data_IF_979310962691
#
_entry.id   IF_979310962691
#
_cell.length_a   1.000
_cell.length_b   1.000
_cell.length_c   1.000
_cell.angle_alpha   90.00
_cell.angle_beta   90.00
_cell.angle_gamma   90.00
#
_symmetry.space_group_name_H-M   'P 1'
#
loop_
_entity.id
_entity.type
_entity.pdbx_description
1 polymer ?
#
# COMPACT_ATOMS: atom_id res chain seq x y z
N UNK A 1 81.78 60.36 51.30
CA UNK A 1 82.84 59.75 51.04
C UNK A 1 82.02 58.19 51.93
N UNK A 2 81.57 57.11 51.70
CA UNK A 2 80.98 55.60 52.46
C UNK A 2 81.04 54.55 51.30
N UNK A 3 82.50 53.72 51.38
CA UNK A 3 82.38 52.78 50.02
C UNK A 3 82.24 51.52 50.16
N UNK A 4 80.90 50.83 49.51
CA UNK A 4 80.73 49.42 49.58
C UNK A 4 80.37 48.44 48.27
N UNK A 5 81.02 47.26 48.38
CA UNK A 5 80.96 46.12 47.50
C UNK A 5 79.54 46.20 46.95
N UNK A 6 79.97 45.67 45.51
CA UNK A 6 78.94 44.67 44.68
C UNK A 6 78.79 43.34 45.11
N UNK A 7 77.46 42.60 45.26
CA UNK A 7 77.43 41.34 45.55
C UNK A 7 77.38 40.83 44.27
N UNK A 8 77.38 38.84 45.13
CA UNK A 8 77.60 38.19 43.15
C UNK A 8 76.41 38.17 42.70
N UNK A 9 76.18 38.28 40.70
CA UNK A 9 75.74 37.92 40.42
C UNK A 9 75.14 36.17 40.30
N UNK A 10 74.01 36.04 41.16
CA UNK A 10 73.61 34.36 40.92
C UNK A 10 72.74 34.17 39.63
N UNK A 11 73.27 33.28 38.93
CA UNK A 11 72.09 32.85 37.48
C UNK A 11 70.80 31.59 38.44
N UNK A 12 69.70 31.96 37.80
CA UNK A 12 68.99 31.53 38.26
C UNK A 12 69.05 30.14 37.50
N UNK A 13 69.28 28.98 37.91
CA UNK A 13 69.34 27.79 37.47
C UNK A 13 67.87 27.06 37.30
N UNK A 14 67.71 27.04 35.99
CA UNK A 14 66.51 26.78 35.12
C UNK A 14 66.30 25.45 36.07
N UNK A 15 65.09 25.34 36.79
CA UNK A 15 64.44 24.26 37.27
C UNK A 15 63.37 23.71 36.22
N UNK A 16 64.10 22.70 35.82
CA UNK A 16 63.50 21.93 34.45
C UNK A 16 62.15 21.17 35.23
N UNK A 17 61.04 21.53 35.83
CA UNK A 17 60.12 20.22 36.02
C UNK A 17 59.96 19.70 34.54
N UNK A 18 59.83 18.20 34.80
CA UNK A 18 60.09 17.36 33.52
C UNK A 18 58.40 17.30 33.18
N UNK A 19 58.03 17.91 32.19
CA UNK A 19 56.84 18.19 31.45
C UNK A 19 56.25 16.47 31.75
N UNK A 20 55.50 16.20 32.13
CA UNK A 20 55.19 14.73 32.01
C UNK A 20 55.12 13.97 30.49
N UNK A 21 56.00 13.42 30.60
CA UNK A 21 56.40 12.37 29.23
C UNK A 21 55.14 11.48 29.34
N UNK A 22 53.83 11.29 29.03
CA UNK A 22 52.97 10.09 29.08
C UNK A 22 53.37 9.42 27.41
N UNK A 23 54.40 8.79 27.70
CA UNK A 23 54.87 7.62 27.18
C UNK A 23 53.90 6.72 27.28
N UNK A 24 52.92 6.60 26.46
CA UNK A 24 52.06 5.19 26.76
C UNK A 24 52.59 4.05 26.37
N UNK A 25 52.94 2.87 27.39
CA UNK A 25 53.35 1.86 26.86
C UNK A 25 52.38 1.11 25.39
N UNK A 26 53.46 0.38 24.82
CA UNK A 26 52.88 -0.51 23.64
C UNK A 26 51.44 -0.99 24.10
N UNK A 27 51.32 -1.55 25.27
CA UNK A 27 50.44 -2.57 25.79
C UNK A 27 48.89 -1.77 26.27
N UNK A 28 49.49 -0.63 26.46
CA UNK A 28 48.35 0.46 26.77
C UNK A 28 47.56 1.06 25.37
N UNK A 29 48.35 0.93 24.38
CA UNK A 29 47.90 1.07 22.91
C UNK A 29 46.93 0.35 23.03
N UNK A 30 47.61 -1.03 22.56
CA UNK A 30 47.00 -2.11 22.36
C UNK A 30 45.73 -2.05 23.10
N UNK A 31 45.32 -2.19 24.47
CA UNK A 31 44.15 -1.66 25.29
C UNK A 31 43.32 -1.15 24.50
N UNK A 32 43.53 0.03 24.69
CA UNK A 32 42.72 1.56 23.79
C UNK A 32 42.09 1.23 22.32
N UNK A 33 43.13 0.94 21.63
CA UNK A 33 42.69 0.03 20.21
C UNK A 33 41.62 -1.24 20.28
N UNK A 34 42.29 -2.15 21.61
CA UNK A 34 40.69 -2.95 21.56
C UNK A 34 39.55 -2.64 22.09
N UNK A 35 39.04 -1.53 22.64
CA UNK A 35 38.53 -0.89 23.98
C UNK A 35 37.83 -0.30 22.50
N UNK A 36 38.18 0.37 21.40
CA UNK A 36 37.85 1.75 20.94
C UNK A 36 37.05 0.31 20.04
N UNK A 37 37.72 -0.56 19.24
CA UNK A 37 36.98 -1.37 18.36
C UNK A 37 35.90 -2.35 19.09
N UNK A 38 35.87 -2.69 20.24
CA UNK A 38 34.79 -2.91 21.17
C UNK A 38 33.31 -2.52 20.71
N UNK A 39 33.97 -0.84 21.19
CA UNK A 39 32.50 0.29 21.21
C UNK A 39 32.27 0.65 19.91
N UNK A 40 33.21 0.24 18.83
CA UNK A 40 33.01 0.80 17.44
C UNK A 40 31.76 -0.58 16.81
N UNK A 41 32.05 -1.90 17.45
CA UNK A 41 31.43 -2.84 17.13
C UNK A 41 30.31 -3.23 17.76
N UNK A 42 30.50 -2.85 18.75
CA UNK A 42 28.63 -2.16 19.94
C UNK A 42 28.20 -1.27 19.38
N UNK A 43 28.46 0.08 18.65
CA UNK A 43 27.71 1.20 18.61
C UNK A 43 27.30 0.85 16.98
N UNK A 44 27.79 -0.10 15.88
CA UNK A 44 27.07 -0.92 14.78
C UNK A 44 26.17 -1.74 15.21
N UNK A 45 26.26 -2.78 16.24
CA UNK A 45 25.27 -3.61 16.40
C UNK A 45 23.97 -2.70 17.30
N UNK A 46 24.29 -1.98 17.98
CA UNK A 46 22.87 -0.63 18.47
C UNK A 46 22.23 -0.22 17.36
N UNK A 47 23.09 0.70 16.50
CA UNK A 47 22.55 0.88 14.90
C UNK A 47 21.66 -0.41 14.13
N UNK A 48 22.04 -1.43 13.90
CA UNK A 48 21.42 -2.26 13.22
C UNK A 48 20.58 -3.01 14.06
N UNK A 49 20.48 -2.82 15.24
CA UNK A 49 19.50 -3.32 15.88
C UNK A 49 18.01 -2.35 15.79
N UNK A 50 18.34 -0.96 16.21
CA UNK A 50 17.51 0.03 15.83
C UNK A 50 16.97 0.73 14.51
N UNK A 51 17.76 0.36 13.15
CA UNK A 51 17.68 0.68 12.02
C UNK A 51 17.73 -0.15 11.18
N UNK A 52 18.08 -1.21 11.67
CA UNK A 52 18.07 -2.66 10.56
C UNK A 52 16.17 -3.22 10.15
N UNK A 53 14.94 -2.87 11.11
CA UNK A 53 13.64 -3.41 11.26
C UNK A 53 12.97 -2.80 10.28
N UNK A 54 13.90 -1.08 10.58
CA UNK A 54 12.86 -0.07 9.41
C UNK A 54 13.25 -0.35 7.96
N UNK A 55 14.58 -0.64 7.53
CA UNK A 55 15.07 -1.12 6.22
C UNK A 55 14.30 -2.19 6.02
N UNK A 56 14.01 -3.16 6.77
CA UNK A 56 13.32 -5.00 6.34
C UNK A 56 11.70 -4.20 6.03
N UNK A 57 10.92 -3.72 6.87
CA UNK A 57 9.44 -3.47 6.90
C UNK A 57 9.68 -2.34 5.48
N UNK A 58 10.64 -1.35 5.23
CA UNK A 58 10.27 -0.24 4.32
C UNK A 58 10.55 -1.61 2.52
N UNK A 59 11.19 -2.48 2.76
CA UNK A 59 11.46 -3.31 1.67
C UNK A 59 10.02 -3.96 1.12
N UNK A 60 9.96 -4.51 2.03
CA UNK A 60 8.61 -5.26 2.16
C UNK A 60 7.25 -4.56 1.78
N UNK A 61 7.11 -3.18 2.34
CA UNK A 61 5.81 -1.91 1.57
C UNK A 61 5.94 -2.15 0.36
N UNK A 62 7.45 -1.73 -0.45
CA UNK A 62 7.55 -1.62 -1.60
C UNK A 62 7.16 -2.70 -2.18
N UNK A 63 7.60 -3.91 -2.00
CA UNK A 63 7.31 -5.09 -2.55
C UNK A 63 5.90 -5.36 -2.21
N UNK A 64 4.78 -5.26 -1.03
CA UNK A 64 3.30 -5.58 -1.24
C UNK A 64 2.91 -4.17 -2.33
N UNK A 65 3.12 -2.69 -2.22
CA UNK A 65 2.98 -1.83 -2.67
C UNK A 65 2.59 -2.06 -4.31
N UNK A 66 3.54 -3.04 -5.33
CA UNK A 66 4.10 -3.25 -6.66
C UNK A 66 3.65 -4.36 -6.58
N UNK A 67 3.47 -5.37 -5.70
CA UNK A 67 2.12 -6.57 -6.06
C UNK A 67 1.24 -5.92 -6.45
N UNK A 68 0.04 -4.94 -5.23
CA UNK A 68 -0.93 -4.28 -5.48
C UNK A 68 -0.80 -3.91 -6.91
N UNK A 69 -0.18 -2.79 -7.63
CA UNK A 69 -0.29 -1.99 -8.22
C UNK A 69 -0.38 -3.44 -9.97
N UNK A 70 0.27 -4.46 -9.69
CA UNK A 70 0.15 -5.43 -10.50
C UNK A 70 -1.26 -5.92 -10.56
N UNK A 71 -1.87 -6.43 -9.31
CA UNK A 71 -3.13 -6.44 -9.35
C UNK A 71 -4.06 -6.00 -9.64
N UNK A 72 -3.90 -4.47 -9.99
CA UNK A 72 -4.89 -3.27 -10.20
C UNK A 72 -4.98 -3.48 -11.34
N UNK A 73 -3.92 -3.83 -12.37
CA UNK A 73 -3.48 -3.68 -13.61
C UNK A 73 -4.06 -4.72 -13.98
N UNK A 74 -3.82 -5.95 -13.75
CA UNK A 74 -4.89 -7.72 -13.87
C UNK A 74 -6.16 -7.37 -13.77
N UNK A 75 -6.59 -6.77 -12.93
CA UNK A 75 -8.15 -6.31 -12.18
C UNK A 75 -8.54 -5.39 -13.58
N UNK A 76 -8.04 -4.38 -13.89
CA UNK A 76 -8.53 -3.80 -14.83
C UNK A 76 -8.74 -4.32 -16.06
N UNK A 77 -7.55 -4.83 -17.00
CA UNK A 77 -7.58 -5.69 -17.29
C UNK A 77 -9.14 -6.80 -17.63
N UNK A 78 -9.10 -7.50 -16.74
CA UNK A 78 -10.15 -8.62 -16.71
C UNK A 78 -11.32 -7.96 -16.60
N UNK A 79 -11.67 -6.49 -16.43
CA UNK A 79 -12.87 -5.69 -16.51
C UNK A 79 -12.99 -5.55 -17.87
N UNK A 80 -11.97 -5.15 -18.64
CA UNK A 80 -12.14 -4.01 -19.78
C UNK A 80 -12.03 -5.49 -21.08
N UNK A 81 -11.54 -6.75 -21.00
CA UNK A 81 -12.29 -7.76 -21.81
C UNK A 81 -13.42 -7.82 -22.05
N UNK A 82 -14.33 -7.25 -21.16
CA UNK A 82 -15.87 -7.49 -21.34
C UNK A 82 -16.36 -6.09 -21.52
N UNK A 83 -15.62 -4.77 -21.86
CA UNK A 83 -16.25 -3.80 -22.11
C UNK A 83 -17.35 -3.49 -23.53
N UNK A 84 -15.99 -4.55 -24.74
CA UNK A 84 -17.30 -4.86 -25.75
C UNK A 84 -18.57 -5.28 -25.80
N UNK A 85 -18.43 -6.17 -24.80
CA UNK A 85 -20.55 -7.06 -24.91
C UNK A 85 -20.80 -6.42 -24.07
N UNK A 86 -20.48 -5.34 -22.98
CA UNK A 86 -20.91 -4.53 -22.26
C UNK A 86 -21.55 -3.31 -23.39
N UNK A 87 -20.82 -3.36 -24.34
CA UNK A 87 -20.76 -1.50 -24.59
C UNK A 87 -21.99 -1.97 -26.04
N UNK A 88 -22.09 -3.79 -26.69
CA UNK A 88 -22.81 -4.38 -27.55
C UNK A 88 -24.57 -4.58 -27.16
N UNK A 89 -24.68 -4.72 -25.74
CA UNK A 89 -25.93 -4.98 -25.17
C UNK A 89 -26.65 -3.81 -24.88
N UNK A 90 -25.79 -2.32 -24.76
CA UNK A 90 -26.32 -0.92 -24.84
C UNK A 90 -26.76 -0.95 -23.86
N UNK A 91 -27.95 0.03 -23.55
CA UNK A 91 -28.98 0.37 -22.60
C UNK A 91 -29.89 -0.25 -22.53
N UNK A 92 -30.71 -1.23 -23.60
CA UNK A 92 -31.37 -2.53 -23.28
C UNK A 92 -33.04 -1.24 -23.70
N UNK A 93 -34.10 -2.44 -24.15
CA UNK A 93 -34.87 -1.58 -24.68
C UNK A 93 -35.90 -1.11 -23.25
N UNK A 94 -35.96 0.04 -23.03
CA UNK A 94 -36.48 0.96 -22.07
C UNK A 94 -37.90 0.90 -21.96
N UNK A 95 -38.55 0.58 -23.00
CA UNK A 95 -40.06 1.32 -23.34
C UNK A 95 -40.64 -0.01 -24.16
N UNK A 96 -41.49 -1.22 -23.85
CA UNK A 96 -42.73 -1.84 -24.21
C UNK A 96 -43.03 -2.83 -23.88
N UNK A 97 -42.07 -3.83 -24.11
CA UNK A 97 -41.89 -5.26 -23.39
C UNK A 97 -41.35 -5.48 -22.04
N UNK A 98 -41.72 -6.15 -21.07
CA UNK A 98 -41.19 -6.17 -19.72
C UNK A 98 -40.22 -7.72 -20.03
N UNK A 99 -41.00 -8.85 -20.68
CA UNK A 99 -40.41 -9.86 -21.12
C UNK A 99 -39.11 -9.49 -21.81
N UNK A 100 -38.90 -8.51 -22.89
CA UNK A 100 -37.76 -8.42 -23.64
C UNK A 100 -36.94 -7.74 -22.36
N UNK A 101 -37.47 -7.11 -21.52
CA UNK A 101 -36.34 -6.05 -21.19
C UNK A 101 -36.03 -7.00 -19.94
N UNK A 102 -36.76 -7.97 -19.48
CA UNK A 102 -36.35 -9.00 -18.01
C UNK A 102 -35.05 -9.93 -19.11
N UNK A 103 -34.74 -10.42 -20.31
CA UNK A 103 -34.18 -11.21 -21.10
C UNK A 103 -33.02 -9.80 -21.16
N UNK A 104 -33.10 -8.65 -21.21
CA UNK A 104 -31.52 -7.96 -21.57
C UNK A 104 -30.84 -7.83 -20.11
N UNK A 105 -31.72 -7.30 -18.84
CA UNK A 105 -31.23 -7.72 -17.68
C UNK A 105 -30.62 -8.78 -17.46
N UNK A 106 -31.04 -10.34 -18.08
CA UNK A 106 -30.47 -11.40 -17.88
C UNK A 106 -28.79 -11.68 -18.67
N UNK A 107 -28.60 -10.98 -20.18
CA UNK A 107 -28.26 -10.90 -20.81
C UNK A 107 -27.00 -9.65 -19.84
N UNK A 108 -26.90 -8.97 -19.84
CA UNK A 108 -26.40 -7.76 -18.73
C UNK A 108 -25.56 -8.81 -17.40
N UNK A 109 -26.76 -9.35 -16.98
CA UNK A 109 -25.98 -9.89 -16.20
C UNK A 109 -24.98 -11.03 -15.89
N UNK A 110 -25.53 -11.83 -16.54
CA UNK A 110 -24.25 -12.55 -17.06
C UNK A 110 -23.21 -12.46 -17.43
N UNK A 111 -22.87 -11.05 -18.10
CA UNK A 111 -21.34 -10.49 -18.20
C UNK A 111 -21.09 -9.45 -17.40
N UNK A 112 -22.08 -9.20 -16.37
CA UNK A 112 -21.58 -8.99 -15.47
C UNK A 112 -20.98 -9.64 -14.19
N UNK A 113 -21.30 -10.72 -14.25
CA UNK A 113 -21.35 -11.92 -13.28
C UNK A 113 -19.98 -12.39 -14.00
N UNK A 114 -19.94 -12.56 -15.36
CA UNK A 114 -18.37 -12.57 -15.85
C UNK A 114 -16.73 -12.39 -15.18
N UNK A 115 -17.58 -10.56 -15.44
CA UNK A 115 -16.64 -9.73 -14.83
C UNK A 115 -16.28 -9.70 -13.65
N UNK A 116 -17.00 -10.24 -12.57
CA UNK A 116 -16.79 -10.29 -11.45
C UNK A 116 -16.30 -11.54 -10.92
N UNK A 117 -16.24 -12.33 -11.01
CA UNK A 117 -15.86 -13.88 -11.47
C UNK A 117 -14.54 -13.65 -11.84
N UNK A 118 -13.80 -13.16 -12.95
CA UNK A 118 -12.69 -13.27 -13.20
C UNK A 118 -11.45 -12.33 -12.20
N UNK A 119 -12.53 -11.05 -11.64
CA UNK A 119 -11.84 -10.36 -10.99
C UNK A 119 -11.98 -11.45 -9.47
N UNK A 120 -12.75 -12.04 -8.85
CA UNK A 120 -12.62 -12.68 -7.96
C UNK A 120 -11.53 -13.79 -7.64
N UNK A 121 -11.58 -14.21 -9.05
CA UNK A 121 -10.14 -15.28 -9.28
C UNK A 121 -9.08 -14.87 -9.09
N UNK A 122 -8.71 -13.21 -8.97
CA UNK A 122 -7.35 -12.92 -8.62
C UNK A 122 -6.82 -12.70 -7.70
N UNK A 123 -5.42 -13.30 -7.21
CA UNK A 123 -5.17 -13.13 -5.68
C UNK A 123 -4.82 -11.54 -5.57
N UNK A 124 -5.60 -11.70 -4.16
CA UNK A 124 -5.18 -9.87 -3.33
C UNK A 124 -4.17 -9.93 -2.91
N UNK A 125 -3.24 -9.09 -2.95
CA UNK A 125 -1.65 -9.11 -2.39
C UNK A 125 -2.22 -8.86 -0.98
N UNK A 126 -1.43 -9.18 0.06
CA UNK A 126 -1.35 -9.13 1.58
C UNK A 126 -1.13 -7.26 1.61
N UNK A 127 -1.69 -6.15 1.37
CA UNK A 127 -0.91 -4.90 1.20
C UNK A 127 -1.81 -3.88 2.10
N UNK A 128 -1.90 -3.57 3.46
CA UNK A 128 -2.67 -2.59 4.31
C UNK A 128 -3.79 -3.06 4.28
N UNK A 129 -5.18 -2.44 4.34
CA UNK A 129 -6.39 -2.74 4.45
C UNK A 129 -7.04 -3.13 3.04
N UNK A 130 -6.05 -3.31 2.15
CA UNK A 130 -6.47 -3.33 0.52
C UNK A 130 -7.61 -4.74 0.77
N UNK A 131 -7.35 -5.66 1.30
CA UNK A 131 -8.40 -6.96 0.67
C UNK A 131 -9.48 -6.71 1.30
N UNK A 132 -9.78 -6.21 2.64
CA UNK A 132 -11.16 -5.93 3.11
C UNK A 132 -11.93 -5.36 1.93
N UNK A 133 -11.11 -3.86 1.47
CA UNK A 133 -11.22 -2.99 0.91
C UNK A 133 -12.08 -3.52 -0.56
N UNK A 134 -11.14 -4.56 -1.37
CA UNK A 134 -11.63 -5.15 -2.47
C UNK A 134 -12.72 -6.22 -2.15
N UNK A 135 -12.57 -6.89 -0.90
CA UNK A 135 -13.81 -7.99 -0.99
C UNK A 135 -15.10 -7.18 -0.43
N UNK A 136 -15.09 -6.14 0.33
CA UNK A 136 -16.56 -5.18 0.43
C UNK A 136 -17.17 -4.66 -1.06
N UNK A 137 -16.04 -3.97 -2.24
CA UNK A 137 -16.66 -3.52 -3.03
C UNK A 137 -16.94 -4.94 -4.22
N UNK A 138 -16.07 -6.00 -4.33
CA UNK A 138 -17.05 -7.21 -4.87
C UNK A 138 -17.87 -7.88 -4.41
N UNK A 139 -18.55 -7.90 -3.01
CA UNK A 139 -20.06 -7.72 -2.36
C UNK A 139 -21.08 -6.97 -3.02
N UNK A 140 -20.62 -6.03 -3.16
CA UNK A 140 -21.93 -4.81 -3.56
C UNK A 140 -21.39 -5.15 -4.97
N UNK A 141 -20.83 -5.32 -5.61
CA UNK A 141 -21.14 -6.03 -7.09
C UNK A 141 -21.88 -7.06 -7.53
N UNK A 142 -22.05 -7.76 -6.50
CA UNK A 142 -22.78 -9.22 -6.60
C UNK A 142 -24.01 -8.85 -5.82
N UNK A 143 -24.00 -8.27 -5.06
CA UNK A 143 -25.27 -8.09 -4.46
C UNK A 143 -26.07 -6.44 -5.65
N UNK A 144 -25.43 -5.96 -6.40
CA UNK A 144 -26.26 -5.30 -7.10
C UNK A 144 -26.54 -6.22 -8.92
N UNK A 145 -25.74 -7.54 -9.00
CA UNK A 145 -26.28 -8.39 -9.92
C UNK A 145 -27.83 -8.84 -9.50
N UNK A 146 -27.62 -9.40 -8.24
CA UNK A 146 -28.70 -9.96 -7.68
C UNK A 146 -29.41 -9.52 -7.80
N UNK A 147 -29.81 -8.25 -7.40
CA UNK A 147 -30.55 -7.15 -7.75
C UNK A 147 -31.83 -7.03 -8.84
N UNK A 148 -30.90 -6.91 -10.04
CA UNK A 148 -31.19 -6.98 -11.34
C UNK A 148 -32.14 -8.69 -11.37
N UNK A 149 -31.11 -9.52 -11.06
CA UNK A 149 -31.89 -10.90 -11.57
C UNK A 149 -33.06 -11.10 -10.97
N UNK A 150 -33.49 -10.42 -9.73
CA UNK A 150 -34.63 -10.39 -9.07
C UNK A 150 -35.38 -9.64 -9.88
N UNK A 151 -35.22 -8.25 -9.98
CA UNK A 151 -35.78 -7.88 -11.35
C UNK A 151 -36.45 -8.78 -13.00
N UNK A 152 -35.34 -8.95 -13.08
CA UNK A 152 -35.57 -9.89 -14.28
C UNK A 152 -37.16 -10.98 -14.24
N UNK A 153 -36.56 -11.99 -12.81
CA UNK A 153 -37.81 -12.86 -12.44
C UNK A 153 -38.63 -12.38 -12.33
N UNK A 154 -38.98 -10.74 -11.93
CA UNK A 154 -40.65 -10.55 -11.62
C UNK A 154 -41.27 -10.01 -12.36
N UNK A 155 -39.98 -9.65 -13.66
CA UNK A 155 -40.74 -8.82 -14.89
C UNK A 155 -41.14 -10.09 -15.91
N UNK A 156 -40.68 -11.18 -15.68
CA UNK A 156 -41.19 -12.86 -16.57
C UNK A 156 -42.60 -13.08 -15.51
N UNK A 157 -42.91 -12.76 -14.72
CA UNK A 157 -43.87 -13.28 -14.59
C UNK A 157 -45.01 -12.47 -14.09
N UNK A 158 -45.12 -11.29 -15.04
CA UNK A 158 -45.70 -10.04 -15.16
C UNK A 158 -46.08 -9.21 -13.79
N UNK A 159 -45.18 -9.65 -12.69
CA UNK A 159 -45.43 -8.27 -11.66
C UNK A 159 -44.89 -6.94 -12.41
N UNK A 160 -45.44 -6.02 -12.01
CA UNK A 160 -45.03 -4.52 -12.05
C UNK A 160 -44.00 -4.10 -10.89
N UNK A 161 -44.19 -5.11 -9.84
CA UNK A 161 -42.96 -4.92 -8.94
C UNK A 161 -41.29 -4.84 -9.55
N UNK A 162 -40.91 -4.61 -10.68
CA UNK A 162 -39.62 -4.91 -10.58
C UNK A 162 -38.83 -3.30 -10.77
N UNK A 163 -39.05 -2.20 -10.18
CA UNK A 163 -38.31 -1.17 -10.14
C UNK A 163 -37.98 -0.88 -8.86
N UNK A 164 -38.30 -1.08 -7.88
CA UNK A 164 -37.53 -1.07 -6.78
C UNK A 164 -36.14 -1.81 -6.66
N UNK A 165 -36.13 -3.04 -7.46
CA UNK A 165 -35.21 -4.03 -7.65
C UNK A 165 -34.10 -3.55 -8.33
N UNK A 166 -34.55 -3.04 -9.62
CA UNK A 166 -33.79 -2.70 -10.69
C UNK A 166 -32.99 -1.23 -9.96
N UNK A 167 -33.69 -0.46 -9.54
CA UNK A 167 -33.46 1.19 -8.14
C UNK A 167 -32.64 0.50 -7.49
N UNK A 168 -32.59 -0.03 -6.76
CA UNK A 168 -31.29 -0.70 -5.67
C UNK A 168 -30.25 -1.73 -6.47
N UNK A 169 -30.95 -2.23 -7.51
CA UNK A 169 -29.49 -2.57 -7.86
C UNK A 169 -28.61 -1.72 -8.69
N UNK A 170 -28.91 -0.70 -9.38
CA UNK A 170 -28.42 0.36 -9.52
C UNK A 170 -27.52 1.16 -8.71
N UNK A 171 -28.11 1.44 -7.32
CA UNK A 171 -27.63 1.94 -6.26
C UNK A 171 -26.39 1.49 -5.82
N UNK A 172 -26.21 -0.05 -5.38
CA UNK A 172 -25.56 -1.00 -4.87
C UNK A 172 -24.25 -1.19 -5.75
N UNK A 173 -24.65 -1.22 -7.09
CA UNK A 173 -23.46 -0.84 -8.25
C UNK A 173 -22.95 -0.17 -8.18
N UNK A 174 -23.29 1.02 -8.48
CA UNK A 174 -22.83 2.34 -8.21
C UNK A 174 -22.22 2.22 -7.03
N UNK A 175 -22.33 2.22 -5.87
CA UNK A 175 -21.29 2.22 -4.54
C UNK A 175 -20.27 1.25 -4.27
N UNK A 176 -20.51 0.52 -4.88
CA UNK A 176 -19.43 -0.87 -5.67
C UNK A 176 -18.46 -0.17 -6.42
N UNK A 177 -19.19 0.86 -7.68
CA UNK A 177 -17.89 1.14 -8.70
C UNK A 177 -17.52 2.49 -8.25
N UNK A 178 -17.90 3.15 -6.80
CA UNK A 178 -17.21 4.15 -5.95
C UNK A 178 -16.32 3.70 -4.95
N UNK A 179 -16.04 2.71 -4.80
CA UNK A 179 -15.60 2.22 -3.40
C UNK A 179 -14.24 1.66 -4.30
N UNK A 180 -14.48 1.24 -5.41
CA UNK A 180 -13.97 0.25 -6.32
C UNK A 180 -12.64 1.41 -7.25
N UNK A 181 -13.35 2.53 -7.25
CA UNK A 181 -12.44 4.14 -7.83
C UNK A 181 -11.39 4.12 -6.48
N UNK A 182 -12.20 4.78 -5.19
CA UNK A 182 -11.34 5.17 -4.09
C UNK A 182 -10.44 4.08 -4.03
N UNK A 183 -10.28 2.68 -4.39
CA UNK A 183 -8.97 1.86 -4.27
C UNK A 183 -8.21 1.90 -5.26
N UNK A 184 -8.33 2.60 -6.69
CA UNK A 184 -7.40 3.29 -7.78
C UNK A 184 -7.99 2.24 -9.37
N UNK A 185 -8.57 1.19 -8.62
CA UNK A 185 -9.40 0.71 -10.09
C UNK A 185 -9.72 1.74 -10.92
N UNK A 186 -9.36 1.89 -12.67
CA UNK A 186 -9.97 1.70 -13.51
C UNK A 186 -11.08 0.79 -14.15
N UNK A 187 -12.54 1.46 -13.16
CA UNK A 187 -13.33 0.52 -13.59
C UNK A 187 -14.15 0.71 -15.07
N UNK A 188 -14.53 -0.74 -15.19
CA UNK A 188 -14.91 -0.91 -16.87
C UNK A 188 -15.75 0.58 -16.98
N UNK A 189 -15.93 1.22 -18.35
CA UNK A 189 -16.77 2.05 -18.92
C UNK A 189 -18.02 1.30 -19.69
N UNK A 190 -18.32 0.18 -18.54
CA UNK A 190 -20.10 -0.03 -19.50
C UNK A 190 -21.17 0.56 -18.88
N UNK A 191 -21.15 1.87 -19.49
CA UNK A 191 -22.19 2.76 -19.59
C UNK A 191 -21.86 3.78 -19.52
N UNK A 192 -21.56 4.87 -20.29
CA UNK A 192 -21.82 6.40 -20.29
C UNK A 192 -23.01 6.83 -19.63
#
# INVERSE_FOLDING_TARGET
MSTGEPAPTGEPTPTGEPAPSTSWTREQWLALVGVLLALAALLVGVIVWLFGDDQNGQKEEKSAQKAFVSYREASDAACAKYGPALAELGDGPWQGDPVAYAAHLREKNEVLGAVVRDWQALVVPDYKDMREKVAEAQSLALGSIRQYEIAADVMEDGGEDANPYIAEGGRVGMESITKSRAIGFNICPGGR
#
